data_IF_448007520672
#
_entry.id   IF_448007520672
#
_cell.length_a   1.000
_cell.length_b   1.000
_cell.length_c   1.000
_cell.angle_alpha   90.00
_cell.angle_beta   90.00
_cell.angle_gamma   90.00
#
_symmetry.space_group_name_H-M   'P 1'
#
loop_
_entity.id
_entity.type
_entity.pdbx_description
1 polymer ?
#
# COMPACT_ATOMS: atom_id res chain seq x y z
N UNK A 1 11.70 17.34 -0.44
CA UNK A 1 10.39 16.77 0.23
C UNK A 1 11.10 15.26 0.95
N UNK A 2 10.86 14.25 0.21
CA UNK A 2 10.69 13.27 -0.02
C UNK A 2 12.10 13.02 0.55
N UNK A 3 12.51 12.16 1.60
CA UNK A 3 13.78 11.48 2.45
C UNK A 3 14.22 11.21 1.68
N UNK A 4 16.03 10.81 1.26
CA UNK A 4 16.62 9.53 0.63
C UNK A 4 16.23 8.29 0.81
N UNK A 5 15.89 8.02 1.98
CA UNK A 5 15.48 6.60 2.11
C UNK A 5 14.11 5.82 1.77
N UNK A 6 13.22 6.81 1.71
CA UNK A 6 11.72 6.95 0.69
C UNK A 6 12.19 6.73 -0.86
N UNK A 7 13.01 7.86 -1.14
CA UNK A 7 13.28 7.75 -2.36
C UNK A 7 14.24 6.27 -3.12
N UNK A 8 15.24 5.88 -2.23
CA UNK A 8 15.04 5.05 -2.18
C UNK A 8 14.68 3.40 -2.58
N UNK A 9 13.26 2.98 -1.92
CA UNK A 9 12.21 2.47 -1.28
C UNK A 9 11.92 2.18 -2.80
N UNK A 10 11.04 3.22 -2.84
CA UNK A 10 10.53 3.84 -3.87
C UNK A 10 11.05 3.03 -5.27
N UNK A 11 12.22 3.94 -6.06
CA UNK A 11 13.60 3.31 -7.24
C UNK A 11 13.24 1.98 -7.05
N UNK A 12 13.30 1.04 -5.75
CA UNK A 12 13.34 -0.08 -5.46
C UNK A 12 12.27 -1.07 -5.64
N UNK A 13 11.45 -0.33 -5.53
CA UNK A 13 10.18 -1.05 -5.58
C UNK A 13 9.57 -2.46 -6.97
N UNK A 14 10.23 -2.42 -8.11
CA UNK A 14 10.94 -4.05 -8.90
C UNK A 14 11.35 -4.99 -8.19
N UNK A 15 12.31 -4.69 -7.11
CA UNK A 15 13.24 -5.39 -6.69
C UNK A 15 12.02 -6.44 -5.70
N UNK A 16 11.45 -4.87 -4.49
CA UNK A 16 9.95 -5.13 -3.87
C UNK A 16 9.11 -6.67 -4.16
N UNK A 17 8.54 -6.35 -5.36
CA UNK A 17 7.94 -7.21 -6.16
C UNK A 17 8.33 -8.81 -6.20
N UNK A 18 9.35 -8.50 -7.31
CA UNK A 18 10.11 -9.75 -7.39
C UNK A 18 10.32 -10.77 -5.83
N UNK A 19 11.18 -9.92 -4.99
CA UNK A 19 11.40 -10.81 -3.90
C UNK A 19 9.98 -11.34 -3.31
N UNK A 20 9.71 -10.80 -2.62
CA UNK A 20 8.03 -10.55 -1.98
C UNK A 20 7.59 -12.16 -2.36
N UNK A 21 6.70 -11.78 -4.50
CA UNK A 21 6.36 -12.79 -4.68
C UNK A 21 7.12 -14.04 -4.69
N UNK A 22 8.42 -14.42 -4.80
CA UNK A 22 8.97 -15.22 -4.53
C UNK A 22 9.14 -16.16 -4.01
N UNK A 23 8.79 -15.16 -2.41
CA UNK A 23 9.18 -15.40 -1.23
C UNK A 23 7.24 -16.08 -0.63
N UNK A 24 6.75 -15.52 -1.58
CA UNK A 24 5.26 -15.86 -1.05
C UNK A 24 4.75 -17.40 -1.70
N UNK A 25 5.65 -17.74 -2.99
CA UNK A 25 5.32 -18.53 -3.04
C UNK A 25 5.94 -20.17 -3.09
N UNK A 26 7.18 -19.72 -2.40
CA UNK A 26 7.88 -20.85 -1.42
C UNK A 26 7.85 -21.04 0.11
N UNK A 27 7.38 -19.86 0.56
CA UNK A 27 7.10 -20.25 1.94
C UNK A 27 6.05 -20.44 2.83
N UNK A 28 5.49 -20.77 3.56
CA UNK A 28 4.17 -20.84 4.49
C UNK A 28 3.60 -19.32 4.57
N UNK A 29 2.03 -18.93 4.10
CA UNK A 29 1.35 -18.09 4.31
C UNK A 29 0.14 -18.43 4.86
N UNK A 30 -0.51 -17.54 5.13
CA UNK A 30 -1.96 -17.16 5.86
C UNK A 30 -3.15 -16.66 4.81
N UNK A 31 -4.08 -16.96 4.36
CA UNK A 31 -4.89 -16.80 3.45
C UNK A 31 -5.18 -17.20 2.24
N UNK A 32 -5.91 -16.33 1.14
CA UNK A 32 -5.69 -17.09 0.26
C UNK A 32 -5.40 -15.92 -1.05
N UNK A 33 -3.92 -16.20 -1.36
CA UNK A 33 -3.40 -15.80 -2.11
C UNK A 33 -3.47 -16.12 -3.61
N UNK A 34 -3.82 -16.93 -3.80
CA UNK A 34 -4.44 -17.29 -5.65
C UNK A 34 -5.64 -16.70 -5.78
N UNK A 35 -6.68 -16.58 -5.08
CA UNK A 35 -7.83 -15.42 -5.20
C UNK A 35 -7.47 -14.15 -5.47
N UNK A 36 -6.21 -13.21 -4.91
CA UNK A 36 -5.85 -12.15 -5.25
C UNK A 36 -5.80 -11.93 -6.72
N UNK A 37 -5.32 -12.46 -7.81
CA UNK A 37 -5.44 -11.79 -8.88
C UNK A 37 -4.60 -10.78 -9.51
N UNK A 38 -5.19 -10.25 -10.49
CA UNK A 38 -4.30 -8.54 -10.41
C UNK A 38 -4.15 -7.65 -9.73
N UNK A 39 -4.55 -8.14 -8.51
CA UNK A 39 -3.86 -7.28 -6.86
C UNK A 39 -2.60 -7.65 -6.97
N UNK A 40 -1.82 -8.80 -7.35
CA UNK A 40 -0.21 -9.26 -7.01
C UNK A 40 0.25 -9.51 -8.61
N UNK A 41 -0.20 -8.90 -9.84
CA UNK A 41 0.54 -8.40 -10.79
C UNK A 41 0.85 -7.52 -11.04
N UNK A 42 2.17 -7.38 -10.88
CA UNK A 42 3.21 -6.38 -11.17
C UNK A 42 2.81 -5.05 -12.51
N UNK A 43 2.22 -6.22 -13.39
CA UNK A 43 1.42 -5.80 -14.45
C UNK A 43 0.06 -5.19 -15.02
N UNK A 44 -0.42 -5.20 -13.96
CA UNK A 44 -1.61 -4.43 -13.77
C UNK A 44 -2.36 -3.33 -14.23
N UNK A 45 -1.49 -2.41 -13.88
CA UNK A 45 -1.77 -1.06 -13.67
C UNK A 45 -2.24 -0.30 -15.18
N UNK A 46 -3.36 0.25 -14.95
CA UNK A 46 -4.26 1.03 -15.66
C UNK A 46 -4.29 1.94 -16.06
N UNK A 47 -4.81 3.26 -17.14
CA UNK A 47 -4.34 4.49 -17.44
C UNK A 47 -5.70 4.87 -16.48
N UNK A 48 -6.10 6.40 -16.70
CA UNK A 48 -6.90 7.27 -15.28
C UNK A 48 -6.94 6.72 -14.14
N UNK A 49 -5.59 6.73 -13.45
CA UNK A 49 -5.52 6.43 -12.17
C UNK A 49 -6.14 7.00 -11.02
N UNK A 50 -6.42 8.31 -10.82
CA UNK A 50 -7.27 8.98 -10.08
C UNK A 50 -8.83 8.21 -9.65
N UNK A 51 -8.71 7.88 -8.36
CA UNK A 51 -9.71 7.21 -7.72
C UNK A 51 -10.54 8.46 -7.47
N UNK A 52 -12.26 7.72 -7.61
CA UNK A 52 -13.22 9.03 -7.06
C UNK A 52 -13.18 9.37 -5.66
N UNK A 53 -13.35 10.27 -5.15
CA UNK A 53 -13.84 10.27 -3.77
C UNK A 53 -14.95 9.73 -2.92
N UNK A 54 -14.63 9.54 -2.02
CA UNK A 54 -16.00 8.33 -1.13
C UNK A 54 -15.55 7.07 -0.22
N UNK A 55 -16.46 6.36 0.46
CA UNK A 55 -16.15 5.32 1.22
C UNK A 55 -15.41 3.92 0.50
N UNK A 56 -14.38 3.32 0.84
CA UNK A 56 -13.66 2.71 0.44
C UNK A 56 -13.70 1.28 1.54
N UNK A 57 -13.93 -0.14 1.04
CA UNK A 57 -13.43 -1.41 1.54
C UNK A 57 -11.64 -1.45 0.93
N UNK A 58 -11.17 -1.85 2.04
CA UNK A 58 -9.93 -1.68 1.97
C UNK A 58 -9.26 -2.89 2.31
N UNK A 59 -8.37 -3.98 2.13
CA UNK A 59 -7.59 -5.28 2.43
C UNK A 59 -6.41 -4.85 2.21
N UNK A 60 -5.41 -5.19 3.22
CA UNK A 60 -3.82 -5.36 3.18
C UNK A 60 -3.59 -6.73 3.11
N UNK A 61 -2.35 -7.19 2.03
CA UNK A 61 -1.57 -8.34 1.88
C UNK A 61 -0.42 -7.75 2.38
N UNK A 62 0.32 -8.48 2.88
CA UNK A 62 1.66 -8.31 3.17
C UNK A 62 2.65 -9.60 2.81
N UNK A 63 3.29 -9.06 1.49
CA UNK A 63 3.88 -10.24 0.86
C UNK A 63 5.60 -10.35 0.98
N UNK A 64 6.19 -11.48 1.38
CA UNK A 64 7.57 -11.21 1.71
C UNK A 64 7.31 -11.13 3.12
N UNK A 65 8.45 -11.55 3.70
CA UNK A 65 9.26 -11.01 5.22
C UNK A 65 10.42 -10.59 4.55
N UNK A 66 10.66 -9.26 5.52
CA UNK A 66 12.28 -8.91 6.15
C UNK A 66 13.07 -10.26 7.22
N UNK A 67 12.74 -10.79 7.70
CA UNK A 67 12.59 -12.09 8.75
C UNK A 67 13.17 -13.22 8.15
N UNK A 68 13.55 -13.07 6.88
CA UNK A 68 14.49 -14.00 6.22
C UNK A 68 13.16 -15.35 5.89
N UNK A 69 14.18 -16.43 5.94
CA UNK A 69 13.42 -17.77 6.10
C UNK A 69 12.31 -17.86 6.83
N UNK A 70 12.47 -17.88 8.52
CA UNK A 70 11.59 -18.50 9.27
C UNK A 70 10.26 -16.85 9.19
N UNK A 71 10.33 -16.43 8.46
CA UNK A 71 8.99 -15.49 8.24
C UNK A 71 8.00 -16.25 7.07
N UNK A 72 6.53 -15.73 7.43
CA UNK A 72 5.62 -15.82 6.18
C UNK A 72 5.92 -15.13 5.23
N UNK A 73 5.65 -15.98 4.04
CA UNK A 73 6.13 -15.66 2.44
C UNK A 73 4.87 -14.55 2.42
N UNK A 74 3.81 -14.33 3.17
CA UNK A 74 2.81 -13.57 3.10
C UNK A 74 1.19 -13.90 3.63
N UNK A 75 0.75 -12.57 4.30
CA UNK A 75 -0.50 -12.39 5.16
C UNK A 75 -1.54 -11.78 3.75
N UNK A 76 -2.65 -12.47 3.79
CA UNK A 76 -4.19 -11.54 3.33
C UNK A 76 -5.08 -11.43 4.40
N UNK A 77 -4.93 -10.29 4.64
CA UNK A 77 -6.23 -9.70 5.91
C UNK A 77 -7.51 -9.39 5.03
N UNK A 78 -8.22 -9.45 6.19
CA UNK A 78 -9.44 -9.28 6.16
C UNK A 78 -9.67 -7.66 5.68
N UNK A 79 -10.98 -7.34 5.51
CA UNK A 79 -11.72 -6.13 5.01
C UNK A 79 -11.55 -4.82 6.07
N UNK A 80 -11.39 -3.61 5.63
CA UNK A 80 -11.48 -2.62 6.80
C UNK A 80 -11.98 -1.07 6.27
N UNK A 81 -12.55 -0.45 6.44
CA UNK A 81 -13.04 0.58 6.28
C UNK A 81 -11.80 1.77 5.77
N UNK A 82 -11.81 2.54 4.52
CA UNK A 82 -11.11 3.18 3.73
C UNK A 82 -12.00 4.14 3.39
N UNK A 83 -10.98 5.57 3.36
CA UNK A 83 -11.35 6.93 2.21
C UNK A 83 -11.03 6.76 1.53
N UNK A 84 -11.28 7.80 0.72
CA UNK A 84 -10.50 8.90 -0.28
C UNK A 84 -11.39 10.40 -0.57
N UNK A 85 -10.29 10.88 0.23
CA UNK A 85 -11.08 12.42 0.20
C UNK A 85 -10.35 13.59 -0.88
N UNK A 86 -11.33 14.37 -1.46
CA UNK A 86 -10.88 15.77 -1.84
C UNK A 86 -10.49 16.67 -0.99
N UNK A 87 -9.44 17.14 -0.99
CA UNK A 87 -8.96 18.07 0.08
C UNK A 87 -8.26 19.46 -1.03
N UNK A 88 -8.34 20.50 -0.17
CA UNK A 88 -7.47 21.90 -0.92
C UNK A 88 -6.45 21.30 -1.42
N UNK A 89 -5.45 20.30 -0.58
CA UNK A 89 -3.99 20.16 -1.07
C UNK A 89 -4.13 18.57 -2.25
N UNK A 90 -4.95 18.27 -2.64
CA UNK A 90 -5.42 17.58 -3.53
C UNK A 90 -6.10 16.31 -2.98
N UNK A 91 -6.17 14.76 -3.96
CA UNK A 91 -6.63 13.44 -2.98
C UNK A 91 -5.44 12.87 -1.93
N UNK A 92 -6.45 12.62 -0.91
CA UNK A 92 -6.02 11.94 0.12
C UNK A 92 -6.11 10.46 0.25
N UNK A 93 -5.93 9.50 0.68
CA UNK A 93 -6.27 7.96 1.42
C UNK A 93 -6.30 7.85 2.93
N UNK A 94 -6.91 7.38 3.13
CA UNK A 94 -7.32 7.19 5.03
C UNK A 94 -7.87 5.75 5.24
N UNK A 95 -6.63 5.13 5.90
CA UNK A 95 -7.05 3.73 6.64
C UNK A 95 -7.89 3.84 7.75
N UNK A 96 -9.01 3.77 8.03
CA UNK A 96 -10.11 3.94 9.04
C UNK A 96 -9.85 3.28 10.12
N UNK A 97 -9.92 1.78 9.89
CA UNK A 97 -10.16 0.74 10.94
C UNK A 97 -8.69 -0.49 10.88
N UNK A 98 -8.70 -0.82 11.98
CA UNK A 98 -7.74 -1.71 11.88
C UNK A 98 -6.38 -1.32 12.86
N UNK A 99 -5.06 -1.97 13.13
CA UNK A 99 -4.07 -1.75 14.15
C UNK A 99 -2.88 -0.38 13.34
N UNK A 100 -2.67 -1.18 12.05
CA UNK A 100 -2.08 -0.30 11.12
C UNK A 100 -2.92 0.43 10.11
N UNK A 101 -2.83 1.90 10.47
CA UNK A 101 -3.81 2.97 9.30
C UNK A 101 -2.98 4.01 8.70
N UNK A 102 -2.69 3.83 7.84
CA UNK A 102 -1.89 4.42 6.99
C UNK A 102 -2.77 5.06 6.84
N UNK A 103 -1.99 6.78 6.41
CA UNK A 103 -2.90 7.74 4.87
C UNK A 103 -1.69 8.76 4.96
N UNK A 104 -2.48 9.80 3.98
CA UNK A 104 -1.66 10.26 3.19
C UNK A 104 -1.77 11.10 2.05
N UNK A 105 -1.36 12.34 1.40
CA UNK A 105 -1.67 12.40 0.01
C UNK A 105 -0.90 12.29 -0.90
N UNK A 106 -2.44 12.02 -2.08
CA UNK A 106 -1.77 11.41 -3.52
C UNK A 106 -1.72 12.50 -4.55
N UNK A 107 -0.23 12.14 -4.85
CA UNK A 107 0.16 12.76 -5.73
C UNK A 107 0.13 12.82 -7.28
N UNK A 108 -0.65 12.91 -8.11
CA UNK A 108 -0.37 12.52 -9.80
C UNK A 108 1.01 12.37 -9.99
N UNK A 109 1.75 11.19 -10.68
CA UNK A 109 3.06 10.87 -11.23
C UNK A 109 3.01 10.95 -12.54
N UNK A 110 1.71 10.09 -13.03
CA UNK A 110 1.50 9.86 -14.72
C UNK A 110 0.01 9.30 -14.84
N UNK A 111 -0.29 8.88 -16.13
CA UNK A 111 -1.77 8.30 -15.97
C UNK A 111 -2.55 7.45 -15.63
N UNK A 112 -1.63 6.60 -15.75
CA UNK A 112 -1.49 5.10 -14.48
C UNK A 112 -0.89 4.97 -13.43
N UNK A 113 -0.37 6.17 -12.45
CA UNK A 113 0.58 5.95 -11.04
C UNK A 113 0.56 7.31 -10.62
N UNK A 114 -0.07 7.10 -9.01
CA UNK A 114 -0.18 8.81 -8.13
C UNK A 114 1.32 8.06 -7.20
N UNK A 115 1.81 8.88 -6.70
CA UNK A 115 2.37 8.88 -5.38
C UNK A 115 1.98 9.27 -4.49
N UNK A 116 1.70 8.27 -3.29
CA UNK A 116 1.18 8.79 -1.99
C UNK A 116 2.47 8.93 -1.02
N UNK A 117 2.47 10.02 -0.62
CA UNK A 117 3.53 10.40 0.52
C UNK A 117 2.48 10.47 1.98
N UNK A 118 3.07 9.74 2.90
CA UNK A 118 1.92 9.53 3.80
C UNK A 118 2.54 9.10 5.39
N UNK A 119 1.89 8.54 6.19
CA UNK A 119 2.38 7.88 7.46
C UNK A 119 1.73 6.87 7.82
N UNK A 120 2.46 6.25 8.96
CA UNK A 120 1.31 5.22 9.96
C UNK A 120 0.61 5.67 11.25
N UNK A 121 -0.28 5.92 11.81
CA UNK A 121 -0.72 5.54 13.22
C UNK A 121 -1.14 3.99 12.89
N UNK A 122 -0.87 3.97 14.46
CA UNK A 122 -0.69 2.30 15.41
C UNK A 122 -1.92 2.13 16.43
N UNK A 123 -2.30 1.34 16.51
CA UNK A 123 -3.66 1.27 17.45
C UNK A 123 -4.28 2.11 17.67
N UNK A 124 -4.04 2.73 18.84
CA UNK A 124 -5.32 3.72 19.27
C UNK A 124 -4.70 5.16 19.01
N UNK A 125 -3.54 5.39 18.38
CA UNK A 125 -2.86 6.65 18.07
C UNK A 125 -3.87 7.38 17.56
N UNK A 126 -4.20 8.33 17.20
CA UNK A 126 -4.64 9.41 16.19
C UNK A 126 -4.26 9.24 15.55
N UNK A 127 -4.92 9.99 14.00
CA UNK A 127 -5.07 9.43 12.40
C UNK A 127 -3.56 9.69 12.25
N UNK A 128 -2.96 8.83 11.10
CA UNK A 128 -1.59 9.46 10.71
C UNK A 128 -1.13 11.07 10.79
N UNK A 129 -0.40 11.22 10.93
CA UNK A 129 0.24 12.57 10.35
C UNK A 129 0.65 12.75 8.98
N UNK A 130 0.72 14.20 9.01
CA UNK A 130 1.05 14.14 7.55
C UNK A 130 2.66 13.63 7.61
N UNK A 131 3.16 13.30 5.76
CA UNK A 131 4.50 12.96 5.96
C UNK A 131 5.54 13.80 6.32
N UNK A 132 6.93 13.42 7.05
CA UNK A 132 7.59 14.24 7.13
C UNK A 132 7.61 14.73 8.68
N UNK A 133 6.39 14.38 9.63
CA UNK A 133 6.60 14.89 10.91
C UNK A 133 6.84 13.76 11.63
N UNK A 134 7.09 12.08 11.41
CA UNK A 134 7.27 11.22 11.94
C UNK A 134 8.06 10.09 11.26
N UNK A 135 9.21 10.52 11.40
CA UNK A 135 10.01 9.90 9.94
C UNK A 135 10.42 8.61 10.10
N UNK A 136 9.89 7.73 11.36
CA UNK A 136 9.71 6.35 11.61
C UNK A 136 8.71 5.41 11.43
N UNK A 137 7.73 6.43 11.33
CA UNK A 137 5.84 6.44 10.37
C UNK A 137 6.20 6.72 9.14
N UNK A 138 6.89 7.58 8.33
CA UNK A 138 7.19 8.16 7.00
C UNK A 138 6.80 6.58 5.91
N UNK A 139 6.19 6.75 4.92
CA UNK A 139 5.89 5.71 3.92
C UNK A 139 5.68 6.56 2.87
N UNK A 140 6.02 5.74 1.75
CA UNK A 140 5.79 6.46 0.13
C UNK A 140 5.04 4.86 -0.32
N UNK A 141 4.05 5.69 -1.27
CA UNK A 141 3.77 4.27 -2.05
C UNK A 141 3.07 4.92 -3.17
N UNK A 142 2.78 3.73 -4.41
CA UNK A 142 2.19 3.87 -5.65
C UNK A 142 0.95 3.31 -5.60
N UNK A 143 -0.06 4.51 -5.75
CA UNK A 143 -1.48 4.13 -6.16
C UNK A 143 -1.29 3.46 -7.96
N UNK A 144 -2.09 2.28 -8.08
CA UNK A 144 -2.29 1.63 -9.20
C UNK A 144 -4.11 1.49 -9.49
N UNK A 145 -4.74 1.75 -10.42
CA UNK A 145 -6.23 1.45 -10.88
C UNK A 145 -5.46 0.13 -11.66
N UNK A 146 -6.04 -1.10 -10.90
CA UNK A 146 -5.87 -2.18 -11.76
C UNK A 146 -7.44 -3.02 -12.34
N UNK A 147 -8.23 -2.51 -12.24
CA UNK A 147 -9.69 -2.67 -12.80
C UNK A 147 -10.58 -1.76 -12.50
N UNK A 148 -12.06 -1.82 -13.28
CA UNK A 148 -12.81 -0.77 -13.74
C UNK A 148 -13.39 0.14 -12.30
N UNK A 149 -13.15 -0.68 -10.96
CA UNK A 149 -13.78 -0.18 -9.88
C UNK A 149 -12.78 -0.56 -8.42
N UNK A 150 -11.86 -1.18 -9.05
CA UNK A 150 -10.23 -1.69 -8.43
C UNK A 150 -9.36 -0.96 -8.33
N UNK A 151 -8.56 -0.45 -7.26
CA UNK A 151 -6.48 0.38 -6.97
C UNK A 151 -6.47 -0.84 -5.94
N UNK A 152 -5.06 -0.33 -5.94
CA UNK A 152 -4.09 -1.00 -5.45
C UNK A 152 -3.02 0.23 -4.80
N UNK A 153 -2.81 0.28 -3.41
CA UNK A 153 -1.79 0.99 -3.11
C UNK A 153 -0.47 0.13 -2.56
N UNK A 154 0.55 0.43 -3.78
CA UNK A 154 1.80 -0.29 -3.30
C UNK A 154 2.96 0.15 -2.87
N UNK A 155 3.09 -0.21 -1.54
CA UNK A 155 3.83 -0.02 -0.29
C UNK A 155 5.28 -0.69 -0.52
N UNK A 156 6.76 -0.41 -0.76
CA UNK A 156 7.94 -1.24 -1.36
C UNK A 156 8.62 -0.78 0.25
N UNK A 157 9.34 -2.17 0.30
CA UNK A 157 9.82 -1.73 1.77
C UNK A 157 9.41 -1.12 2.89
N UNK A 158 8.51 -1.27 3.33
CA UNK A 158 7.71 -0.75 4.38
C UNK A 158 8.90 -0.84 5.62
N UNK A 159 8.49 -0.30 7.06
CA UNK A 159 9.74 -0.24 7.79
C UNK A 159 9.85 -1.43 8.78
N UNK A 160 9.15 -2.48 8.47
CA UNK A 160 8.68 -3.70 9.70
C UNK A 160 7.94 -4.66 8.81
N UNK A 161 8.14 -5.63 9.18
CA UNK A 161 7.48 -7.29 8.86
C UNK A 161 7.61 -7.58 7.30
N UNK A 162 7.24 -6.94 6.34
CA UNK A 162 7.12 -7.30 4.74
C UNK A 162 7.96 -6.88 3.72
N UNK A 163 8.78 -7.50 2.73
CA UNK A 163 8.59 -6.86 1.79
C UNK A 163 8.08 -5.89 0.64
N UNK A 164 6.90 -6.22 0.78
CA UNK A 164 6.05 -5.44 0.16
C UNK A 164 4.74 -5.28 0.97
N UNK A 165 3.49 -4.37 1.10
CA UNK A 165 2.88 -4.10 1.42
C UNK A 165 1.85 -3.79 0.10
N UNK A 166 0.70 -4.44 -0.19
CA UNK A 166 0.16 -3.85 -1.00
C UNK A 166 -1.47 -3.58 -0.34
N UNK A 167 -2.13 -2.72 -0.33
CA UNK A 167 -3.49 -2.33 0.18
C UNK A 167 -4.57 -2.27 -0.97
N UNK A 168 -5.54 -3.27 -1.30
CA UNK A 168 -6.38 -3.37 -2.30
C UNK A 168 -7.16 -2.26 -2.09
N UNK A 169 -8.20 -1.44 -2.60
CA UNK A 169 -9.20 -0.63 -2.18
C UNK A 169 -10.58 -1.08 -3.75
N UNK A 170 -11.80 -1.26 -3.21
CA UNK A 170 -12.66 -1.05 -3.62
C UNK A 170 -13.98 -0.05 -3.28
N UNK A 171 -14.46 0.77 -4.08
CA UNK A 171 -15.65 1.39 -3.33
C UNK A 171 -16.53 0.85 -2.55
N UNK A 172 -17.31 1.20 -1.52
CA UNK A 172 -17.91 0.24 -0.39
C UNK A 172 -19.20 0.68 -1.23
#
# INVERSE_FOLDING_TARGET
>A
IVTAGDRDRYNRRAAAWSLALQQARRQTGSGDLAGLGDLIDPRAARSSVAPPPGDYRCRTVKLGSQGGEEGLGYVVYGWFACRIEQTPRGLKFSKLTGSQRQGGLLFPENDREMVMLGSLALAAEPPANSYGQRPDRDLIAVLERIGERRWRLVIPWPQAESNLDVIELVPA
#
